data_IF_050396545029
#
_entry.id   IF_050396545029
#
_cell.length_a   1.000
_cell.length_b   1.000
_cell.length_c   1.000
_cell.angle_alpha   90.00
_cell.angle_beta   90.00
_cell.angle_gamma   90.00
#
_symmetry.space_group_name_H-M   'P 1'
#
loop_
_entity.id
_entity.type
_entity.pdbx_description
1 polymer ?
#
# COMPACT_ATOMS: atom_id res chain seq x y z
N UNK A 1 -31.05 -19.86 3.63
CA UNK A 1 -30.49 -18.40 4.04
C UNK A 1 -31.17 -17.95 4.24
N UNK A 2 -31.56 -17.01 5.21
CA UNK A 2 -32.62 -15.86 6.08
C UNK A 2 -32.45 -14.74 5.27
N UNK A 3 -33.67 -14.50 4.84
CA UNK A 3 -33.95 -13.36 3.74
C UNK A 3 -33.77 -11.56 4.71
N UNK A 4 -32.84 -10.62 4.31
CA UNK A 4 -32.86 -9.81 5.08
C UNK A 4 -34.00 -8.71 4.91
N UNK A 5 -34.36 -8.56 5.77
CA UNK A 5 -35.88 -7.61 5.88
C UNK A 5 -35.45 -5.85 4.93
N UNK A 6 -36.24 -5.60 4.13
CA UNK A 6 -36.22 -4.87 3.42
C UNK A 6 -36.07 -3.33 3.55
N UNK A 7 -36.23 -3.36 4.78
CA UNK A 7 -35.75 -2.42 5.92
C UNK A 7 -34.93 -2.29 7.20
N UNK A 8 -33.84 -3.41 6.67
CA UNK A 8 -32.98 -3.60 8.21
C UNK A 8 -32.21 -2.79 8.00
N UNK A 9 -31.90 -1.67 9.12
CA UNK A 9 -30.54 -0.95 9.10
C UNK A 9 -29.11 -1.27 9.67
N UNK A 10 -29.04 -2.74 9.93
CA UNK A 10 -28.04 -3.43 10.32
C UNK A 10 -27.72 -5.13 10.32
N UNK A 11 -27.90 -5.30 8.69
CA UNK A 11 -27.86 -6.47 7.71
C UNK A 11 -26.83 -7.33 8.64
N UNK A 12 -26.89 -7.57 9.56
CA UNK A 12 -25.49 -8.58 10.49
C UNK A 12 -25.96 -9.32 10.56
N UNK A 13 -26.27 -10.83 10.18
CA UNK A 13 -27.12 -11.96 10.24
C UNK A 13 -27.25 -12.58 11.67
N UNK A 14 -26.01 -12.52 12.24
CA UNK A 14 -26.29 -12.96 13.26
C UNK A 14 -26.89 -12.04 14.66
N UNK A 15 -27.29 -10.48 14.27
CA UNK A 15 -27.90 -9.70 14.89
C UNK A 15 -29.59 -9.89 15.06
N UNK A 16 -29.94 -9.91 16.68
CA UNK A 16 -31.45 -10.14 16.47
C UNK A 16 -32.27 -8.73 15.45
N UNK A 17 -32.99 -9.34 14.56
CA UNK A 17 -33.92 -8.48 14.36
C UNK A 17 -32.99 -7.70 12.79
N UNK A 18 -31.80 -7.20 12.83
CA UNK A 18 -30.94 -7.09 11.66
C UNK A 18 -31.42 -5.62 11.81
N UNK A 19 -31.87 -4.94 12.86
CA UNK A 19 -31.99 -3.36 12.91
C UNK A 19 -31.61 -2.94 14.67
N UNK A 20 -30.44 -1.88 14.24
CA UNK A 20 -29.80 -0.84 15.34
C UNK A 20 -31.37 -0.25 16.26
N UNK A 21 -31.79 -0.26 16.88
CA UNK A 21 -32.42 0.78 17.82
C UNK A 21 -32.16 2.23 17.69
N UNK A 22 -33.47 2.95 17.49
CA UNK A 22 -33.08 4.48 17.28
C UNK A 22 -32.22 4.71 18.26
N UNK A 23 -32.46 4.50 19.50
CA UNK A 23 -31.30 5.18 20.23
C UNK A 23 -30.02 5.04 20.44
N UNK A 24 -29.86 3.93 20.11
CA UNK A 24 -28.41 3.39 19.35
C UNK A 24 -28.21 3.73 18.30
N UNK A 25 -28.71 4.41 17.18
CA UNK A 25 -28.13 5.29 15.92
C UNK A 25 -27.96 6.96 16.23
N UNK A 26 -29.50 6.89 17.18
CA UNK A 26 -28.98 8.75 17.67
C UNK A 26 -27.53 8.73 18.50
N UNK A 27 -27.24 7.57 19.24
CA UNK A 27 -26.06 8.17 20.06
C UNK A 27 -24.51 7.61 18.76
N UNK A 28 -24.65 6.77 18.06
CA UNK A 28 -23.72 6.87 16.82
C UNK A 28 -23.59 8.25 16.02
N UNK A 29 -24.73 8.96 16.07
CA UNK A 29 -24.81 9.87 15.13
C UNK A 29 -24.22 11.17 16.07
N UNK A 30 -24.35 11.32 17.37
CA UNK A 30 -23.92 12.13 18.11
C UNK A 30 -21.83 11.82 18.59
N UNK A 31 -21.53 10.54 18.39
CA UNK A 31 -20.68 10.41 18.30
C UNK A 31 -19.73 10.71 17.43
N UNK A 32 -19.88 10.67 16.02
CA UNK A 32 -19.65 11.00 14.80
C UNK A 32 -19.74 12.62 14.72
N UNK A 33 -20.68 13.19 15.13
CA UNK A 33 -20.69 14.89 15.53
C UNK A 33 -19.64 15.24 15.90
N UNK A 34 -19.33 14.30 17.34
CA UNK A 34 -17.99 14.86 18.18
C UNK A 34 -16.60 14.42 17.53
N UNK A 35 -16.52 13.51 16.61
CA UNK A 35 -15.61 13.00 15.73
C UNK A 35 -14.89 14.42 14.91
N UNK A 36 -15.91 15.09 14.49
CA UNK A 36 -15.60 15.92 13.55
C UNK A 36 -15.28 17.34 14.28
N UNK A 37 -15.05 17.51 15.49
CA UNK A 37 -14.72 18.65 15.94
C UNK A 37 -13.22 18.36 16.47
N UNK A 38 -12.71 20.27 16.62
CA UNK A 38 -11.42 20.22 16.67
C UNK A 38 -11.02 19.35 18.15
N UNK A 39 -9.59 18.89 17.81
CA UNK A 39 -8.85 17.85 19.09
C UNK A 39 -9.36 16.77 18.99
N UNK A 40 -10.63 16.17 17.85
CA UNK A 40 -10.85 14.80 18.44
C UNK A 40 -11.71 13.82 19.29
N UNK A 41 -12.15 12.73 19.32
CA UNK A 41 -12.38 12.22 20.42
C UNK A 41 -10.85 12.03 21.64
N UNK A 42 -11.69 11.84 22.93
CA UNK A 42 -10.67 11.81 24.39
C UNK A 42 -10.85 10.19 24.04
N UNK A 43 -9.63 9.56 24.53
CA UNK A 43 -9.97 8.27 24.95
C UNK A 43 -11.16 7.94 26.32
N UNK A 44 -11.87 8.91 27.28
CA UNK A 44 -12.56 8.53 27.83
C UNK A 44 -13.85 8.27 26.78
N UNK A 45 -14.24 9.61 25.54
CA UNK A 45 -15.08 9.32 24.84
C UNK A 45 -15.22 8.01 23.64
N UNK A 46 -14.15 7.31 23.47
CA UNK A 46 -14.16 6.44 23.02
C UNK A 46 -14.78 5.33 23.92
N UNK A 47 -13.64 5.22 25.22
CA UNK A 47 -14.26 4.15 25.91
C UNK A 47 -15.87 4.33 26.19
N UNK A 48 -16.41 5.50 26.40
CA UNK A 48 -17.96 5.80 26.83
C UNK A 48 -19.00 5.42 25.45
N UNK A 49 -18.43 5.79 24.19
CA UNK A 49 -18.81 5.28 23.02
C UNK A 49 -19.03 3.50 22.98
N UNK A 50 -17.91 2.77 23.28
CA UNK A 50 -18.24 1.65 23.35
C UNK A 50 -19.04 1.37 24.01
N UNK A 51 -18.69 1.60 25.41
CA UNK A 51 -19.74 1.14 26.44
C UNK A 51 -21.47 1.26 26.28
N UNK A 52 -21.89 2.73 26.02
CA UNK A 52 -23.09 2.89 25.72
C UNK A 52 -23.66 2.27 24.64
N UNK A 53 -22.76 2.02 23.60
CA UNK A 53 -23.52 1.62 21.64
C UNK A 53 -23.57 0.24 22.02
N UNK A 54 -22.64 -0.85 23.28
CA UNK A 54 -22.76 -2.25 23.55
C UNK A 54 -24.21 -2.11 24.79
N UNK A 55 -24.20 -1.63 25.46
CA UNK A 55 -25.31 -1.52 26.56
C UNK A 55 -26.16 -0.21 26.89
N UNK A 56 -27.71 -0.32 26.22
CA UNK A 56 -28.11 1.50 26.10
C UNK A 56 -28.83 1.09 27.55
N UNK A 57 -27.94 0.80 28.57
CA UNK A 57 -29.16 0.76 29.84
C UNK A 57 -29.02 -0.81 30.50
N UNK A 58 -28.96 -0.47 31.75
CA UNK A 58 -29.02 -1.99 32.94
C UNK A 58 -29.62 -2.94 32.46
N UNK A 59 -30.96 -3.00 31.93
CA UNK A 59 -31.83 -4.03 31.19
C UNK A 59 -31.56 -4.57 29.93
N UNK A 60 -30.72 -3.47 29.46
CA UNK A 60 -30.21 -3.92 27.65
C UNK A 60 -28.72 -5.19 28.34
N UNK A 61 -28.28 -4.95 29.20
CA UNK A 61 -26.83 -5.69 29.80
C UNK A 61 -27.65 -7.02 30.28
N UNK A 62 -28.95 -7.07 31.08
CA UNK A 62 -29.56 -8.14 31.96
C UNK A 62 -29.76 -8.74 30.33
N UNK A 63 -30.43 -9.04 29.65
CA UNK A 63 -30.79 -8.92 28.44
C UNK A 63 -30.34 -9.93 27.53
N UNK A 64 -28.71 -9.12 27.91
CA UNK A 64 -27.88 -9.69 26.71
C UNK A 64 -27.12 -11.55 27.48
N UNK A 65 -27.29 -11.43 28.91
CA UNK A 65 -26.93 -12.30 29.40
C UNK A 65 -27.60 -13.33 29.53
N UNK A 66 -29.46 -13.25 28.90
CA UNK A 66 -30.50 -14.27 28.65
C UNK A 66 -30.17 -14.92 27.21
N UNK A 67 -29.06 -13.75 26.12
CA UNK A 67 -29.35 -14.84 24.79
C UNK A 67 -27.61 -14.89 24.79
N UNK A 68 -27.20 -15.63 25.70
CA UNK A 68 -25.42 -16.49 25.66
C UNK A 68 -24.55 -14.78 25.31
N UNK A 69 -25.16 -13.83 25.13
CA UNK A 69 -24.16 -12.35 24.94
C UNK A 69 -24.03 -12.32 23.70
N UNK A 70 -24.51 -12.82 22.37
CA UNK A 70 -24.07 -12.90 20.95
C UNK A 70 -24.37 -11.48 20.55
N UNK A 71 -25.51 -11.30 20.91
CA UNK A 71 -26.10 -9.53 20.54
C UNK A 71 -24.87 -8.33 21.04
N UNK A 72 -24.38 -8.79 22.60
CA UNK A 72 -23.19 -7.79 22.96
C UNK A 72 -22.07 -8.19 22.46
N UNK A 73 -21.99 -9.34 21.85
CA UNK A 73 -20.76 -9.29 21.05
C UNK A 73 -20.71 -8.68 19.77
N UNK A 74 -21.37 -8.80 18.97
CA UNK A 74 -21.69 -7.83 17.84
C UNK A 74 -21.67 -6.62 17.23
N UNK A 75 -22.01 -6.14 19.03
CA UNK A 75 -21.83 -4.61 18.69
C UNK A 75 -20.65 -4.15 19.44
N UNK A 76 -20.05 -5.32 20.09
CA UNK A 76 -18.68 -4.70 20.57
C UNK A 76 -17.48 -4.98 19.65
N UNK A 77 -18.16 -5.98 18.46
CA UNK A 77 -16.91 -5.95 17.22
C UNK A 77 -17.57 -4.73 16.73
N UNK A 78 -18.84 -4.33 16.39
CA UNK A 78 -19.09 -3.47 15.44
C UNK A 78 -18.48 -1.92 15.80
N UNK A 79 -18.22 -1.84 17.53
CA UNK A 79 -17.72 -0.80 18.16
C UNK A 79 -16.38 -0.21 17.12
N UNK A 80 -15.63 -1.49 18.00
CA UNK A 80 -14.21 -1.63 17.46
C UNK A 80 -14.11 -1.44 16.16
N UNK A 81 -14.72 -1.75 15.16
CA UNK A 81 -14.35 -2.07 13.58
C UNK A 81 -14.87 0.01 13.32
N UNK A 82 -15.85 -0.12 14.09
CA UNK A 82 -15.66 1.60 13.78
C UNK A 82 -15.31 2.61 14.07
N UNK A 83 -14.28 1.92 15.82
CA UNK A 83 -12.96 3.35 15.80
C UNK A 83 -12.04 2.83 14.93
N UNK A 84 -11.92 1.83 14.33
CA UNK A 84 -10.74 1.02 13.56
C UNK A 84 -10.94 2.29 12.28
N UNK A 85 -11.99 2.76 11.24
CA UNK A 85 -12.42 3.67 10.65
C UNK A 85 -11.51 4.89 10.73
N UNK A 86 -11.38 5.45 12.28
CA UNK A 86 -10.71 6.67 11.96
C UNK A 86 -9.16 6.65 12.83
N UNK A 87 -8.71 7.71 12.59
CA UNK A 87 -6.97 8.03 12.93
C UNK A 87 -6.88 7.57 14.39
N UNK A 88 -7.85 8.97 15.10
CA UNK A 88 -7.70 9.20 16.51
C UNK A 88 -8.41 7.63 17.21
N UNK A 89 -9.35 6.93 16.60
CA UNK A 89 -10.27 5.61 17.16
C UNK A 89 -8.30 4.87 17.13
N UNK A 90 -7.84 4.93 15.87
CA UNK A 90 -7.10 3.63 15.89
C UNK A 90 -6.05 3.76 16.93
N UNK A 91 -5.18 4.76 16.94
CA UNK A 91 -4.56 5.52 18.32
C UNK A 91 -5.18 4.75 19.44
N UNK A 92 -6.27 5.12 19.55
CA UNK A 92 -6.86 4.58 20.95
C UNK A 92 -6.99 3.00 21.04
N UNK A 93 -6.88 2.20 19.89
CA UNK A 93 -7.12 0.81 19.93
C UNK A 93 -5.92 0.43 19.89
N UNK A 94 -4.39 1.13 19.45
CA UNK A 94 -3.27 0.58 19.66
C UNK A 94 -2.76 0.77 21.42
N UNK A 95 -2.63 2.08 21.62
CA UNK A 95 -2.76 2.23 23.34
C UNK A 95 -3.45 1.30 24.20
N UNK A 96 -4.42 0.84 23.75
CA UNK A 96 -5.27 -0.15 24.58
C UNK A 96 -4.97 -1.66 24.12
N UNK A 97 -4.33 -1.89 23.38
CA UNK A 97 -3.64 -3.12 22.94
C UNK A 97 -5.08 -3.83 21.96
N UNK A 98 -5.91 -3.35 21.60
CA UNK A 98 -7.04 -3.52 20.68
C UNK A 98 -6.78 -3.60 19.26
N UNK A 99 -5.94 -3.07 18.76
CA UNK A 99 -6.11 -2.94 17.54
C UNK A 99 -6.25 -4.13 16.42
N UNK A 100 -5.22 -5.31 16.78
CA UNK A 100 -5.46 -6.58 16.20
C UNK A 100 -6.91 -7.10 16.68
N UNK A 101 -7.82 -6.75 17.28
CA UNK A 101 -8.34 -7.78 17.69
C UNK A 101 -9.60 -6.93 16.99
N UNK A 102 -9.82 -5.71 16.72
CA UNK A 102 -10.46 -4.75 16.16
C UNK A 102 -10.12 -5.12 14.43
N UNK A 103 -9.22 -5.34 14.07
CA UNK A 103 -9.25 -5.79 13.18
C UNK A 103 -9.37 -6.88 12.80
N UNK A 104 -9.49 -8.04 13.23
CA UNK A 104 -10.52 -9.31 13.54
C UNK A 104 -12.02 -9.35 13.62
N UNK A 105 -12.27 -8.62 14.25
CA UNK A 105 -13.94 -8.07 14.34
C UNK A 105 -14.67 -7.20 13.20
N UNK A 106 -13.39 -6.67 11.97
CA UNK A 106 -13.86 -6.34 10.93
C UNK A 106 -14.10 -7.66 9.82
N UNK A 107 -13.38 -8.33 9.88
CA UNK A 107 -13.26 -9.40 9.63
C UNK A 107 -14.54 -10.37 9.64
N UNK A 108 -14.78 -10.76 11.07
CA UNK A 108 -16.14 -11.23 11.57
C UNK A 108 -17.57 -10.92 11.17
N UNK A 109 -17.18 -8.92 11.42
CA UNK A 109 -18.69 -8.72 10.94
C UNK A 109 -18.93 -8.18 9.59
N UNK A 110 -17.80 -8.46 8.45
CA UNK A 110 -17.78 -8.30 6.83
C UNK A 110 -18.84 -9.95 6.77
N UNK A 111 -18.00 -11.03 7.20
CA UNK A 111 -18.74 -12.15 7.04
C UNK A 111 -20.12 -12.75 8.09
N UNK A 112 -20.41 -11.63 8.35
CA UNK A 112 -21.65 -11.84 8.90
C UNK A 112 -23.01 -11.02 8.28
N UNK A 113 -22.45 -10.12 7.04
CA UNK A 113 -23.03 -9.39 6.66
C UNK A 113 -23.40 -10.00 5.02
N UNK A 114 -24.99 -10.24 4.59
CA UNK A 114 -25.17 -10.57 3.07
C UNK A 114 -24.37 -10.06 1.67
N UNK A 115 -23.95 -11.04 1.21
CA UNK A 115 -22.87 -10.92 0.15
C UNK A 115 -23.77 -9.13 -0.64
N UNK A 116 -25.24 -9.36 -1.06
CA UNK A 116 -25.70 -8.22 -1.80
C UNK A 116 -25.47 -6.65 -1.21
N UNK A 117 -25.82 -6.86 0.12
CA UNK A 117 -25.23 -5.46 1.30
C UNK A 117 -24.03 -4.92 1.14
N UNK A 118 -22.92 -6.46 1.61
CA UNK A 118 -21.46 -6.05 1.09
C UNK A 118 -21.09 -5.06 -0.51
N UNK A 119 -21.95 -5.84 -1.49
CA UNK A 119 -21.67 -5.01 -2.98
C UNK A 119 -22.05 -3.91 -2.72
N UNK A 120 -22.81 -3.46 -1.90
CA UNK A 120 -23.43 -1.98 -1.87
C UNK A 120 -22.69 -1.20 -1.24
N UNK A 121 -22.04 -1.86 0.08
CA UNK A 121 -20.85 -1.15 0.60
C UNK A 121 -19.40 -0.80 -0.18
N UNK A 122 -19.47 -2.05 -0.96
CA UNK A 122 -18.08 -1.50 -1.73
C UNK A 122 -18.30 -0.56 -2.82
N UNK A 123 -19.56 -0.88 -3.51
CA UNK A 123 -19.37 0.45 -4.33
C UNK A 123 -19.12 2.00 -3.82
N UNK A 124 -19.74 2.08 -2.27
CA UNK A 124 -19.57 3.46 -1.51
C UNK A 124 -18.17 3.28 -1.05
N UNK A 125 -16.96 2.52 -0.89
CA UNK A 125 -16.24 2.38 -0.33
C UNK A 125 -15.02 3.71 -1.16
N UNK A 126 -14.21 4.54 0.08
CA UNK A 126 -13.98 5.42 0.34
C UNK A 126 -12.06 5.18 1.16
N UNK A 127 -11.31 5.78 0.44
CA UNK A 127 -9.94 5.66 1.07
C UNK A 127 -10.07 6.85 2.45
N UNK A 128 -10.49 6.29 3.56
CA UNK A 128 -10.10 7.45 5.08
C UNK A 128 -9.03 7.60 5.27
N UNK A 129 -8.96 8.21 6.75
CA UNK A 129 -7.91 8.77 7.56
C UNK A 129 -6.57 7.86 7.15
N UNK A 130 -5.95 8.40 7.52
CA UNK A 130 -4.06 7.16 6.71
C UNK A 130 -3.97 6.52 5.95
N UNK A 131 -5.00 6.64 5.09
CA UNK A 131 -5.23 5.77 3.99
C UNK A 131 -5.85 4.51 4.15
N UNK A 132 -6.82 4.45 4.90
CA UNK A 132 -7.53 3.03 5.24
C UNK A 132 -8.76 3.16 4.38
N UNK A 133 -8.87 1.74 3.60
CA UNK A 133 -9.88 1.39 3.14
C UNK A 133 -11.34 1.50 4.21
N UNK A 134 -12.14 2.17 3.95
CA UNK A 134 -13.78 2.23 4.85
C UNK A 134 -14.82 1.67 4.24
N UNK A 135 -15.50 1.53 4.50
CA UNK A 135 -16.58 0.87 3.83
C UNK A 135 -17.79 1.59 5.14
N UNK A 136 -19.13 1.43 4.55
CA UNK A 136 -20.22 2.54 5.47
C UNK A 136 -21.19 1.66 5.34
N UNK A 137 -21.88 1.62 6.01
CA UNK A 137 -22.97 0.44 6.14
C UNK A 137 -24.27 1.57 5.45
N UNK A 138 -25.27 1.01 4.67
CA UNK A 138 -26.04 1.27 3.73
C UNK A 138 -26.86 2.58 4.61
N UNK A 139 -27.71 2.45 5.16
CA UNK A 139 -28.62 3.00 6.12
C UNK A 139 -28.04 3.68 7.75
N UNK A 140 -27.30 3.49 7.91
CA UNK A 140 -26.62 3.96 9.35
C UNK A 140 -25.06 4.30 9.13
N UNK A 141 -25.11 5.47 9.91
CA UNK A 141 -23.41 6.17 9.41
C UNK A 141 -22.06 5.25 10.41
N UNK A 142 -22.49 3.42 10.35
CA UNK A 142 -21.42 2.79 10.72
C UNK A 142 -20.57 2.57 10.23
N UNK A 143 -19.21 2.91 9.60
CA UNK A 143 -17.85 2.60 9.37
C UNK A 143 -16.93 1.25 10.07
N UNK A 144 -16.46 0.83 8.96
CA UNK A 144 -15.47 -0.20 8.75
C UNK A 144 -13.73 0.13 8.20
N UNK A 145 -12.92 -0.03 8.87
CA UNK A 145 -11.57 -0.17 7.99
C UNK A 145 -11.23 -1.32 7.48
N UNK A 146 -12.01 -1.70 6.27
CA UNK A 146 -11.24 -2.87 5.66
C UNK A 146 -9.66 -3.19 5.90
N UNK A 147 -9.54 -4.59 6.71
CA UNK A 147 -8.33 -5.22 7.00
C UNK A 147 -7.59 -6.02 6.75
N UNK A 148 -6.10 -6.72 6.83
CA UNK A 148 -5.84 -7.77 6.16
C UNK A 148 -6.44 -9.08 6.79
N UNK A 149 -7.11 -9.21 7.59
CA UNK A 149 -8.06 -10.26 8.08
C UNK A 149 -9.01 -10.96 7.32
N UNK A 150 -9.34 -10.15 6.36
CA UNK A 150 -10.76 -10.03 5.75
C UNK A 150 -9.80 -10.49 4.55
N UNK A 151 -8.95 -10.66 4.08
CA UNK A 151 -8.52 -11.38 2.85
C UNK A 151 -7.98 -12.70 3.09
N UNK A 152 -8.49 -13.27 4.26
CA UNK A 152 -7.72 -14.66 4.62
C UNK A 152 -8.79 -15.88 4.12
N UNK A 153 -7.74 -16.65 3.34
CA UNK A 153 -8.31 -18.13 3.16
C UNK A 153 -9.48 -18.87 3.84
N UNK A 154 -10.42 -18.39 3.85
CA UNK A 154 -11.31 -19.14 4.18
C UNK A 154 -12.98 -18.82 3.80
N UNK A 155 -13.70 -20.14 3.99
CA UNK A 155 -14.89 -20.45 3.28
C UNK A 155 -16.23 -18.43 3.57
N UNK A 156 -15.37 -17.50 4.68
CA UNK A 156 -16.17 -16.46 4.50
C UNK A 156 -15.17 -15.67 3.82
N UNK A 157 -13.73 -15.62 3.55
CA UNK A 157 -12.86 -14.48 3.22
C UNK A 157 -13.56 -13.47 2.29
N UNK A 158 -12.68 -12.44 2.40
CA UNK A 158 -13.13 -11.89 0.84
C UNK A 158 -12.60 -12.45 -0.68
N UNK A 159 -13.76 -12.80 -1.58
CA UNK A 159 -13.56 -13.22 -2.76
C UNK A 159 -12.71 -12.17 -3.46
N UNK A 160 -11.83 -12.87 -4.43
CA UNK A 160 -11.08 -12.24 -5.37
C UNK A 160 -11.95 -11.49 -6.34
N UNK A 161 -13.25 -11.62 -6.70
CA UNK A 161 -13.74 -10.92 -7.77
C UNK A 161 -14.09 -9.84 -6.84
N UNK A 162 -14.67 -9.94 -5.52
CA UNK A 162 -15.46 -8.37 -5.04
C UNK A 162 -14.23 -7.56 -4.66
N UNK A 163 -12.89 -8.42 -4.49
CA UNK A 163 -11.87 -7.67 -4.31
C UNK A 163 -11.62 -6.40 -5.17
N UNK A 164 -11.61 -7.40 -6.45
CA UNK A 164 -11.33 -6.45 -8.12
C UNK A 164 -12.20 -5.42 -8.21
N UNK A 165 -13.55 -5.78 -7.62
CA UNK A 165 -14.87 -4.88 -8.04
C UNK A 165 -14.38 -3.92 -6.85
N UNK A 166 -13.77 -3.84 -5.78
CA UNK A 166 -13.62 -2.67 -4.87
C UNK A 166 -12.68 -1.85 -5.38
N UNK A 167 -11.33 -2.46 -5.78
CA UNK A 167 -10.35 -1.64 -6.17
C UNK A 167 -10.57 -1.23 -7.37
N UNK A 168 -10.65 -1.70 -8.58
CA UNK A 168 -10.94 -1.34 -10.00
C UNK A 168 -11.78 -1.10 -10.68
N UNK A 169 -12.78 -1.35 -10.01
CA UNK A 169 -14.33 -0.88 -10.66
C UNK A 169 -14.49 0.82 -10.40
N UNK A 170 -14.74 1.76 -11.43
CA UNK A 170 -14.99 3.27 -11.23
C UNK A 170 -16.01 3.27 -10.19
N UNK A 171 -15.78 4.49 -9.01
CA UNK A 171 -16.91 4.50 -8.15
C UNK A 171 -17.88 5.41 -8.63
N UNK A 172 -18.26 6.61 -8.15
CA UNK A 172 -19.29 7.44 -8.67
C UNK A 172 -18.53 8.70 -9.35
N UNK A 173 -17.49 9.08 -8.72
CA UNK A 173 -16.49 10.10 -9.29
C UNK A 173 -15.86 9.67 -10.48
N UNK A 174 -16.18 8.61 -11.02
CA UNK A 174 -15.07 8.18 -12.12
C UNK A 174 -13.77 7.51 -11.91
N UNK A 175 -13.23 7.60 -10.51
CA UNK A 175 -12.08 6.78 -10.28
C UNK A 175 -12.72 5.86 -9.88
N UNK A 176 -11.57 4.47 -9.90
CA UNK A 176 -11.49 3.57 -8.92
C UNK A 176 -10.17 3.60 -7.71
N UNK A 177 -10.58 2.38 -6.77
CA UNK A 177 -9.88 3.07 -5.35
C UNK A 177 -8.45 2.80 -5.32
N UNK A 178 -7.80 2.46 -6.11
CA UNK A 178 -6.49 2.08 -6.73
C UNK A 178 -5.86 3.64 -7.02
N UNK A 179 -6.75 4.13 -8.00
CA UNK A 179 -5.95 5.18 -8.93
C UNK A 179 -6.32 6.61 -7.74
N UNK A 180 -7.31 6.54 -6.65
CA UNK A 180 -7.18 7.68 -6.05
C UNK A 180 -6.14 7.66 -4.57
N UNK A 181 -6.28 5.95 -4.51
CA UNK A 181 -4.59 5.82 -3.90
C UNK A 181 -3.23 6.44 -4.55
N UNK A 182 -3.34 6.06 -6.05
CA UNK A 182 -2.13 6.41 -6.55
C UNK A 182 -1.57 7.87 -6.55
N UNK A 183 -2.78 8.46 -6.60
CA UNK A 183 -2.56 10.19 -6.74
C UNK A 183 -2.26 10.61 -4.94
N UNK A 184 -3.15 10.13 -3.99
CA UNK A 184 -2.89 10.59 -2.68
C UNK A 184 -1.44 9.83 -2.54
N UNK A 185 -0.95 9.12 -2.49
CA UNK A 185 0.43 8.43 -2.32
C UNK A 185 1.71 9.25 -3.23
N UNK A 186 1.43 9.93 -4.24
CA UNK A 186 2.22 10.69 -4.88
C UNK A 186 2.45 12.13 -4.63
N UNK A 187 1.83 12.78 -3.50
CA UNK A 187 1.48 14.08 -2.84
C UNK A 187 2.49 13.67 -1.24
N UNK A 188 3.67 14.15 -1.28
CA UNK A 188 4.76 14.22 -0.52
C UNK A 188 4.11 14.75 1.09
N UNK A 189 3.04 15.02 1.42
CA UNK A 189 2.30 15.11 2.61
C UNK A 189 1.65 14.02 3.06
N UNK A 190 2.64 12.94 3.36
CA UNK A 190 2.08 11.58 3.97
C UNK A 190 2.20 11.65 5.69
N UNK A 191 0.69 11.24 5.87
CA UNK A 191 0.52 11.22 7.19
C UNK A 191 1.76 10.47 8.07
N UNK A 192 1.52 10.31 9.26
CA UNK A 192 2.41 9.12 9.87
C UNK A 192 1.58 7.87 9.47
N UNK A 193 1.88 6.72 8.39
CA UNK A 193 1.47 6.00 7.89
C UNK A 193 1.37 5.01 8.77
N UNK A 194 0.46 3.56 8.92
CA UNK A 194 -0.07 2.58 9.94
C UNK A 194 0.68 1.14 9.41
N UNK A 195 1.45 0.96 9.88
CA UNK A 195 2.01 -0.62 9.44
C UNK A 195 0.83 -1.51 9.35
N UNK A 196 -0.09 -1.53 10.15
CA UNK A 196 -1.58 -2.18 9.52
C UNK A 196 -2.41 -1.90 8.33
N UNK A 197 -2.44 -0.34 8.26
CA UNK A 197 -3.37 0.01 6.90
C UNK A 197 -2.29 -0.71 5.77
N UNK A 198 -1.47 -0.65 5.55
CA UNK A 198 -0.09 -0.96 4.44
C UNK A 198 -0.42 -2.58 4.21
N UNK A 199 -0.39 -3.34 5.92
CA UNK A 199 -0.71 -4.77 5.42
C UNK A 199 -2.31 -5.11 4.69
N UNK A 200 -3.35 -4.27 5.02
CA UNK A 200 -4.18 -4.34 4.60
C UNK A 200 -4.58 -4.29 2.83
N UNK A 201 -3.84 -2.99 2.31
CA UNK A 201 -3.28 -2.39 1.12
C UNK A 201 -2.92 -3.59 0.51
N UNK A 202 -2.10 -4.35 0.74
CA UNK A 202 -0.83 -5.70 0.47
C UNK A 202 -1.93 -6.88 0.52
N UNK A 203 -2.13 -7.09 1.55
CA UNK A 203 -3.79 -8.41 1.31
C UNK A 203 -4.24 -8.14 0.35
N UNK A 204 -4.94 -7.23 -0.09
CA UNK A 204 -6.02 -6.91 -0.88
C UNK A 204 -5.57 -6.73 -1.89
N UNK A 205 -4.61 -6.54 -2.32
CA UNK A 205 -3.87 -6.34 -3.73
C UNK A 205 -3.53 -7.97 -4.20
N UNK A 206 -2.68 -8.42 -3.18
CA UNK A 206 -2.36 -9.92 -3.80
C UNK A 206 -3.90 -10.95 -3.90
N UNK A 207 -4.71 -10.44 -3.05
CA UNK A 207 -6.26 -11.38 -3.26
C UNK A 207 -6.61 -10.83 -4.68
N UNK A 208 -6.52 -9.88 -5.42
CA UNK A 208 -6.91 -9.71 -6.55
C UNK A 208 -5.94 -9.97 -7.64
N UNK A 209 -4.40 -10.02 -8.02
CA UNK A 209 -3.36 -10.54 -8.61
C UNK A 209 -3.53 -11.66 -8.44
N UNK A 210 -3.96 -12.65 -7.36
CA UNK A 210 -3.60 -14.11 -7.12
C UNK A 210 -2.18 -14.77 -7.42
N UNK A 211 -1.98 -15.54 -8.26
CA UNK A 211 -0.37 -16.14 -8.75
C UNK A 211 -0.31 -15.81 -9.99
N UNK A 212 -1.44 -15.19 -10.50
CA UNK A 212 -1.43 -15.02 -12.17
C UNK A 212 -0.37 -13.73 -12.58
N UNK A 213 0.40 -13.50 -13.32
CA UNK A 213 0.61 -11.81 -13.65
C UNK A 213 -0.81 -11.06 -14.51
N UNK A 214 0.22 -9.72 -14.12
CA UNK A 214 -0.97 -8.87 -13.89
C UNK A 214 -1.45 -8.43 -15.43
N UNK A 215 -1.23 -9.49 -16.08
CA UNK A 215 -1.57 -9.27 -17.93
C UNK A 215 -3.03 -9.78 -17.98
N UNK A 216 -3.28 -10.42 -17.04
CA UNK A 216 -4.60 -11.55 -16.67
C UNK A 216 -5.93 -10.52 -15.91
N UNK A 217 -5.51 -9.59 -15.45
CA UNK A 217 -6.28 -8.46 -14.54
C UNK A 217 -6.93 -7.60 -15.77
N UNK A 218 -7.33 -7.40 -16.79
CA UNK A 218 -7.45 -7.20 -18.13
C UNK A 218 -8.07 -5.65 -17.65
N UNK A 219 -7.30 -5.02 -17.13
CA UNK A 219 -7.83 -3.91 -16.52
C UNK A 219 -7.05 -2.69 -17.82
N UNK A 220 -7.72 -1.44 -17.55
CA UNK A 220 -7.67 -0.15 -18.88
C UNK A 220 -5.77 0.50 -18.39
N UNK A 221 -5.39 0.95 -19.27
CA UNK A 221 -3.93 1.41 -19.06
C UNK A 221 -4.15 2.37 -18.14
N UNK A 222 -5.29 3.07 -17.38
CA UNK A 222 -4.57 3.97 -16.74
C UNK A 222 -5.05 3.30 -15.23
N UNK A 223 -5.57 2.30 -15.09
CA UNK A 223 -5.80 1.33 -13.74
C UNK A 223 -4.97 0.86 -13.90
N UNK A 224 -4.15 0.30 -14.95
CA UNK A 224 -2.82 -0.20 -14.61
C UNK A 224 -1.65 0.18 -14.33
N UNK A 225 -1.81 1.45 -14.73
CA UNK A 225 -0.05 2.21 -14.20
C UNK A 225 -0.59 3.12 -12.94
N UNK A 226 -1.72 3.30 -12.12
CA UNK A 226 -2.01 3.30 -10.62
C UNK A 226 -1.99 2.39 -10.08
N UNK A 227 -1.80 1.01 -10.42
CA UNK A 227 -1.66 -0.51 -9.93
C UNK A 227 -0.35 -0.50 -9.61
N UNK A 228 0.31 -0.22 -10.48
CA UNK A 228 2.42 -0.22 -10.78
C UNK A 228 2.48 1.06 -9.81
N UNK A 229 2.08 1.73 -9.38
CA UNK A 229 2.31 3.35 -8.25
C UNK A 229 1.83 2.79 -6.83
N UNK A 230 0.89 2.28 -6.91
CA UNK A 230 0.61 1.61 -5.91
C UNK A 230 1.33 0.58 -4.93
N UNK A 231 2.03 -0.52 -5.87
CA UNK A 231 2.65 -1.15 -6.03
C UNK A 231 4.15 -0.65 -4.92
N UNK A 232 4.56 -0.11 -6.31
CA UNK A 232 5.46 0.41 -6.11
C UNK A 232 6.31 1.50 -4.98
N UNK A 233 5.04 2.02 -4.53
CA UNK A 233 5.15 3.25 -3.22
C UNK A 233 4.56 2.08 -1.76
N UNK A 234 3.39 1.41 -2.15
CA UNK A 234 3.54 0.67 -0.77
C UNK A 234 4.82 -0.34 -0.15
N UNK A 235 5.34 -1.08 -1.63
CA UNK A 235 6.84 -1.62 -1.51
C UNK A 235 7.43 -0.75 -0.43
N UNK A 236 7.96 0.47 -0.34
CA UNK A 236 8.60 1.35 -0.29
C UNK A 236 8.90 1.46 1.45
N UNK A 237 7.18 1.67 1.43
CA UNK A 237 6.68 1.79 2.99
C UNK A 237 6.98 0.47 3.92
N UNK A 238 6.34 -0.81 3.59
CA UNK A 238 6.41 -1.77 4.01
C UNK A 238 7.85 -2.09 4.33
N UNK A 239 9.00 -1.84 3.59
CA UNK A 239 10.34 -2.14 3.86
C UNK A 239 10.86 -1.44 5.13
N UNK A 240 10.15 -0.49 5.29
CA UNK A 240 10.37 -0.16 6.81
C UNK A 240 10.13 -0.36 8.23
N UNK A 241 9.77 -1.34 8.01
CA UNK A 241 8.84 -1.99 9.08
C UNK A 241 9.23 -3.54 9.19
N UNK A 242 9.40 -4.24 10.52
CA UNK A 242 9.54 -5.06 10.92
C UNK A 242 8.39 -5.92 10.32
N UNK A 243 9.11 -6.77 9.29
CA UNK A 243 7.97 -7.46 8.04
C UNK A 243 7.60 -8.95 8.92
N UNK A 244 6.38 -8.78 9.07
CA UNK A 244 5.56 -10.51 9.65
C UNK A 244 5.93 -10.99 8.05
N UNK A 245 5.83 -12.32 8.20
CA UNK A 245 6.20 -13.10 6.97
C UNK A 245 5.21 -12.42 5.62
N UNK A 246 3.69 -12.64 6.01
CA UNK A 246 2.71 -11.83 4.99
C UNK A 246 3.10 -10.58 3.72
N UNK A 247 4.14 -9.83 3.89
CA UNK A 247 4.53 -8.76 2.83
C UNK A 247 5.79 -9.18 2.21
N UNK A 248 5.52 -8.98 1.09
CA UNK A 248 6.38 -9.51 0.38
C UNK A 248 7.17 -8.46 -0.75
N UNK A 249 7.91 -7.17 -0.43
CA UNK A 249 7.84 -6.26 -1.15
C UNK A 249 8.63 -6.71 -2.80
N UNK A 250 9.28 -7.63 -2.33
CA UNK A 250 9.96 -8.05 -3.82
C UNK A 250 8.95 -8.24 -4.69
N UNK A 251 8.44 -8.76 -4.50
CA UNK A 251 7.16 -9.39 -5.10
C UNK A 251 6.25 -8.10 -6.02
N UNK A 252 6.08 -7.13 -4.72
CA UNK A 252 5.38 -5.94 -5.21
C UNK A 252 6.08 -4.88 -6.55
N UNK A 253 7.30 -5.11 -5.84
CA UNK A 253 7.99 -4.35 -7.01
C UNK A 253 7.98 -4.79 -8.48
N UNK A 254 8.37 -6.46 -8.98
CA UNK A 254 8.03 -7.13 -9.69
C UNK A 254 6.70 -6.84 -10.53
N UNK A 255 5.70 -7.24 -9.63
CA UNK A 255 4.52 -6.95 -9.83
C UNK A 255 4.08 -5.31 -10.35
N UNK A 256 4.81 -4.55 -9.94
CA UNK A 256 4.90 -3.18 -10.23
C UNK A 256 5.54 -2.88 -11.63
N UNK A 257 6.72 -3.43 -11.85
CA UNK A 257 7.85 -3.23 -13.09
C UNK A 257 6.70 -4.17 -14.42
N UNK A 258 5.94 -5.02 -14.06
CA UNK A 258 5.26 -5.49 -15.39
C UNK A 258 3.32 -5.22 -15.34
N UNK A 259 3.27 -4.19 -14.39
CA UNK A 259 1.99 -3.41 -14.36
C UNK A 259 2.37 -1.95 -15.35
N UNK A 260 3.81 -1.29 -15.09
CA UNK A 260 4.35 -0.56 -15.78
C UNK A 260 4.35 -0.75 -17.48
N UNK A 261 4.77 -1.65 -17.97
CA UNK A 261 5.31 -2.25 -18.85
C UNK A 261 3.87 -2.77 -19.98
N UNK A 262 2.92 -3.59 -19.44
CA UNK A 262 1.25 -3.84 -19.80
C UNK A 262 0.88 -1.85 -19.86
N UNK A 263 0.88 -1.11 -18.58
CA UNK A 263 0.89 0.48 -19.12
C UNK A 263 1.74 1.53 -20.61
N UNK A 264 3.07 0.93 -20.74
CA UNK A 264 3.05 1.71 -21.71
C UNK A 264 4.24 2.48 -21.00
N UNK A 265 4.62 2.52 -20.20
CA UNK A 265 5.29 3.53 -18.95
C UNK A 265 6.72 3.06 -18.92
N UNK A 266 7.65 3.23 -19.86
CA UNK A 266 9.33 3.18 -20.19
C UNK A 266 9.53 3.71 -18.57
N UNK A 267 9.30 4.83 -18.47
CA UNK A 267 9.83 5.39 -17.45
C UNK A 267 10.02 4.91 -16.03
N UNK A 268 8.49 4.73 -15.87
CA UNK A 268 7.86 4.26 -14.55
C UNK A 268 8.32 2.86 -13.93
N UNK A 269 8.08 1.99 -15.22
CA UNK A 269 9.23 0.57 -15.17
C UNK A 269 10.96 0.63 -14.70
N UNK A 270 11.45 1.26 -15.41
CA UNK A 270 12.61 1.26 -15.13
C UNK A 270 12.63 1.88 -13.63
N UNK A 271 12.55 2.62 -12.98
CA UNK A 271 12.08 3.28 -11.55
C UNK A 271 11.67 2.20 -10.91
N UNK A 272 10.85 1.22 -11.15
CA UNK A 272 10.53 -0.24 -10.47
C UNK A 272 12.09 -0.90 -10.61
N UNK A 273 12.37 -1.37 -11.59
CA UNK A 273 13.58 -1.76 -11.47
C UNK A 273 15.00 -0.96 -10.43
N UNK A 274 15.34 -0.23 -10.10
CA UNK A 274 15.80 0.73 -9.68
C UNK A 274 15.32 0.62 -8.03
N UNK A 275 13.91 0.41 -7.63
CA UNK A 275 13.71 0.22 -6.44
C UNK A 275 13.95 -1.67 -5.99
N UNK A 276 13.73 -2.24 -7.07
CA UNK A 276 14.23 -3.64 -7.29
C UNK A 276 15.55 -3.93 -6.29
N UNK A 277 16.44 -2.89 -7.05
CA UNK A 277 17.92 -3.36 -6.65
C UNK A 277 18.34 -2.57 -5.85
N UNK A 278 17.16 -1.49 -4.82
CA UNK A 278 17.60 -1.40 -3.84
C UNK A 278 17.17 -1.79 -2.57
N UNK A 279 16.17 -2.97 -3.02
CA UNK A 279 15.99 -3.68 -1.81
C UNK A 279 17.03 -5.01 -1.75
N UNK A 280 17.57 -5.28 -2.99
CA UNK A 280 18.57 -6.39 -3.45
C UNK A 280 19.91 -5.91 -1.98
N UNK A 281 20.13 -4.57 -2.48
CA UNK A 281 21.28 -3.99 -1.15
C UNK A 281 21.33 -4.05 0.22
N UNK A 282 19.85 -3.24 0.44
CA UNK A 282 19.18 -3.60 1.50
C UNK A 282 19.58 -4.93 2.46
N UNK A 283 19.40 -6.02 1.60
CA UNK A 283 19.09 -7.64 1.75
C UNK A 283 20.50 -8.12 1.37
N UNK A 284 21.56 -7.33 1.52
CA UNK A 284 23.57 -7.36 1.12
C UNK A 284 23.38 -8.22 0.34
N UNK A 285 22.68 -8.22 -1.40
CA UNK A 285 22.87 -8.75 -2.29
C UNK A 285 23.38 -7.71 -3.19
N UNK A 286 24.60 -7.00 -2.74
CA UNK A 286 25.26 -5.68 -4.10
C UNK A 286 25.60 -6.38 -5.42
N UNK A 287 26.11 -7.17 -5.16
CA UNK A 287 26.41 -7.69 -6.91
C UNK A 287 25.00 -7.78 -7.81
N UNK A 288 24.10 -8.47 -7.11
CA UNK A 288 22.62 -8.67 -7.87
C UNK A 288 22.14 -6.83 -8.10
N UNK A 289 22.17 -5.93 -7.04
CA UNK A 289 21.67 -5.10 -6.56
C UNK A 289 22.74 -3.48 -8.06
N UNK A 290 23.82 -3.70 -8.02
CA UNK A 290 24.67 -3.10 -9.16
C UNK A 290 24.51 -3.59 -10.55
N UNK A 291 24.42 -4.64 -10.93
CA UNK A 291 23.91 -5.01 -12.52
C UNK A 291 21.93 -4.57 -12.58
N UNK A 292 21.23 -4.83 -11.77
CA UNK A 292 20.07 -3.83 -11.90
C UNK A 292 20.08 -2.35 -11.90
N UNK A 293 21.08 -2.13 -11.13
CA UNK A 293 21.06 -0.12 -11.60
C UNK A 293 21.50 -0.21 -12.51
N UNK A 294 22.84 -1.04 -12.87
CA UNK A 294 23.31 -0.89 -14.09
C UNK A 294 22.40 -0.89 -15.16
N UNK A 295 21.75 -1.86 -15.44
CA UNK A 295 20.42 -2.18 -16.57
C UNK A 295 19.60 -1.29 -16.72
N UNK A 296 19.32 -0.49 -14.81
CA UNK A 296 18.11 0.03 -15.24
C UNK A 296 18.52 1.77 -15.58
N UNK A 297 19.43 2.10 -15.59
CA UNK A 297 20.33 3.33 -16.01
C UNK A 297 20.58 3.11 -17.76
N UNK A 298 21.02 2.20 -18.46
CA UNK A 298 21.27 2.54 -19.69
C UNK A 298 19.63 2.21 -20.05
N UNK A 299 18.60 1.78 -19.65
CA UNK A 299 17.12 1.76 -20.42
C UNK A 299 16.81 3.24 -20.32
N UNK A 300 17.15 3.59 -18.97
CA UNK A 300 16.95 5.02 -18.55
C UNK A 300 17.66 6.36 -19.25
N UNK A 301 18.36 6.41 -19.81
CA UNK A 301 19.43 6.82 -20.56
C UNK A 301 18.97 7.04 -22.15
N UNK A 302 18.56 5.54 -22.48
CA UNK A 302 18.11 5.23 -23.78
C UNK A 302 16.33 5.81 -23.86
N UNK A 303 15.64 6.31 -23.20
CA UNK A 303 14.55 6.46 -23.07
C UNK A 303 14.56 8.16 -22.98
N UNK A 304 15.22 8.82 -21.95
CA UNK A 304 15.83 10.46 -21.98
C UNK A 304 16.07 10.69 -23.51
N UNK A 305 16.89 9.62 -23.94
CA UNK A 305 17.46 10.37 -25.38
C UNK A 305 16.27 10.26 -26.71
N UNK A 306 15.47 9.37 -26.84
CA UNK A 306 14.50 8.86 -27.24
C UNK A 306 13.14 10.40 -27.17
N UNK A 307 12.99 10.73 -25.96
CA UNK A 307 12.19 11.90 -25.38
C UNK A 307 13.21 12.82 -26.24
N UNK A 308 14.53 13.51 -25.82
CA UNK A 308 15.01 14.34 -26.48
C UNK A 308 14.66 14.54 -28.36
N UNK A 309 15.07 13.20 -28.58
CA UNK A 309 14.91 13.23 -30.23
C UNK A 309 13.33 13.96 -30.56
N UNK A 310 12.37 13.73 -29.63
CA UNK A 310 11.09 13.95 -30.05
C UNK A 310 10.66 14.99 -29.51
N UNK A 311 11.66 15.97 -28.99
CA UNK A 311 11.33 17.60 -28.52
C UNK A 311 10.34 17.68 -27.09
N UNK A 312 10.30 16.27 -26.82
CA UNK A 312 10.05 16.53 -25.04
C UNK A 312 10.66 16.21 -23.99
N UNK A 313 11.11 17.83 -24.01
CA UNK A 313 12.36 18.53 -22.61
C UNK A 313 11.63 18.23 -21.87
N UNK A 314 10.33 18.62 -21.45
CA UNK A 314 9.74 18.74 -20.29
C UNK A 314 9.83 17.36 -19.29
N UNK A 315 9.53 16.28 -20.25
CA UNK A 315 9.81 14.96 -19.61
C UNK A 315 10.73 14.51 -19.45
N UNK A 316 11.79 14.44 -20.53
CA UNK A 316 13.68 14.34 -20.23
C UNK A 316 13.83 14.81 -19.25
N UNK A 317 13.63 16.29 -18.89
CA UNK A 317 13.95 17.12 -18.07
C UNK A 317 13.70 16.09 -16.47
N UNK A 318 12.64 15.71 -16.31
CA UNK A 318 11.91 15.13 -15.47
C UNK A 318 12.08 14.08 -15.42
N UNK A 319 12.17 13.20 -15.92
CA UNK A 319 13.33 11.92 -15.87
C UNK A 319 14.61 11.62 -15.33
N UNK A 320 15.50 12.87 -16.05
CA UNK A 320 17.06 13.04 -15.21
C UNK A 320 16.74 13.18 -13.88
N UNK A 321 15.86 14.12 -13.29
CA UNK A 321 16.03 14.56 -11.99
C UNK A 321 15.61 13.82 -11.11
N UNK A 322 14.29 12.66 -11.72
CA UNK A 322 13.77 11.47 -11.11
C UNK A 322 15.24 10.73 -10.72
N UNK A 323 16.30 9.77 -12.02
CA UNK A 323 17.13 9.29 -12.02
C UNK A 323 18.37 9.76 -11.14
N UNK A 324 18.79 11.31 -11.18
CA UNK A 324 20.01 11.69 -10.09
C UNK A 324 19.65 11.48 -8.53
N UNK A 325 18.11 11.75 -8.29
CA UNK A 325 17.69 11.68 -6.81
C UNK A 325 17.76 9.75 -6.73
N UNK A 326 17.51 9.53 -7.40
CA UNK A 326 17.79 7.67 -7.01
C UNK A 326 18.50 7.66 -7.13
N UNK A 327 19.55 7.77 -7.94
CA UNK A 327 21.10 6.99 -7.71
C UNK A 327 21.91 7.51 -6.47
N UNK A 328 21.37 9.29 -6.66
CA UNK A 328 22.48 9.57 -5.03
C UNK A 328 21.89 9.27 -3.83
N UNK A 329 20.76 8.58 -4.02
CA UNK A 329 20.56 8.04 -2.57
C UNK A 329 20.93 6.37 -2.51
N UNK A 330 21.46 6.10 -3.54
CA UNK A 330 21.71 4.60 -3.56
C UNK A 330 23.90 4.34 -3.25
N UNK A 331 24.16 5.77 -3.41
CA UNK A 331 25.43 6.31 -3.37
C UNK A 331 25.60 5.70 -4.74
N UNK A 332 25.81 5.93 -6.06
CA UNK A 332 26.20 5.78 -7.21
C UNK A 332 26.40 6.69 -7.91
N UNK A 333 27.11 7.53 -7.59
CA UNK A 333 27.41 9.00 -7.74
C UNK A 333 27.91 9.17 -9.63
N UNK A 334 28.83 8.25 -10.24
CA UNK A 334 29.39 8.01 -11.20
C UNK A 334 27.52 7.57 -12.49
N UNK A 335 26.46 7.06 -12.12
CA UNK A 335 25.49 6.76 -12.35
C UNK A 335 24.56 8.35 -12.46
N UNK A 336 24.54 8.98 -11.60
CA UNK A 336 24.26 10.55 -10.98
C UNK A 336 24.59 11.34 -12.09
N UNK A 337 25.73 11.53 -12.09
CA UNK A 337 26.85 12.62 -13.04
C UNK A 337 26.20 12.18 -14.41
N UNK A 338 25.85 10.96 -15.12
CA UNK A 338 25.63 10.74 -16.13
C UNK A 338 24.13 11.58 -16.50
N UNK A 339 22.96 11.53 -15.56
CA UNK A 339 22.12 12.15 -15.95
C UNK A 339 21.82 13.69 -15.56
N UNK A 340 22.87 14.29 -14.90
CA UNK A 340 23.67 15.33 -14.56
C UNK A 340 24.14 16.16 -15.48
N UNK A 341 24.77 15.48 -16.49
CA UNK A 341 25.43 16.37 -17.74
C UNK A 341 24.35 16.02 -18.90
N UNK A 342 23.43 14.97 -18.95
CA UNK A 342 22.26 14.94 -19.96
C UNK A 342 21.20 15.78 -19.75
N UNK A 343 21.14 16.54 -18.15
CA UNK A 343 20.18 17.71 -17.86
C UNK A 343 20.62 18.63 -18.17
N UNK A 344 21.75 18.96 -17.99
CA UNK A 344 22.64 20.22 -18.66
C UNK A 344 22.31 20.68 -20.59
N UNK A 345 22.72 19.58 -21.13
CA UNK A 345 21.82 19.60 -23.00
C UNK A 345 21.27 19.62 -22.66
N UNK A 346 19.93 19.02 -22.04
CA UNK A 346 18.43 19.34 -21.86
C UNK A 346 18.06 20.96 -21.77
N UNK A 347 18.86 21.40 -20.86
CA UNK A 347 18.35 22.86 -20.57
C UNK A 347 19.10 23.79 -21.87
N UNK A 348 20.39 23.27 -22.75
CA UNK A 348 21.02 24.14 -23.42
C UNK A 348 20.01 24.12 -24.67
N UNK A 349 19.26 23.04 -24.74
CA UNK A 349 18.85 22.50 -26.26
C UNK A 349 17.21 23.36 -25.99
N UNK A 350 16.33 23.29 -24.69
CA UNK A 350 15.37 23.50 -24.32
C UNK A 350 14.91 25.14 -24.57
N UNK A 351 13.46 25.45 -25.54
CA UNK A 351 13.08 26.78 -25.96
C UNK A 351 12.64 27.60 -24.20
N UNK A 352 13.08 28.75 -24.62
CA UNK A 352 12.97 29.78 -23.32
C UNK A 352 12.09 29.36 -22.62
N UNK A 353 10.52 29.04 -23.54
CA UNK A 353 9.07 29.40 -23.03
C UNK A 353 8.56 27.98 -22.12
N UNK A 354 9.64 26.91 -22.39
CA UNK A 354 9.16 25.08 -21.58
C UNK A 354 9.74 24.96 -20.36
N UNK A 355 10.36 26.26 -19.55
CA UNK A 355 10.91 26.54 -18.41
C UNK A 355 10.41 26.91 -17.23
N UNK A 356 10.10 25.92 -16.37
CA UNK A 356 8.83 25.77 -15.68
C UNK A 356 10.05 27.08 -14.42
N UNK A 357 9.59 28.06 -14.13
CA UNK A 357 10.24 28.81 -13.07
C UNK A 357 9.66 28.40 -11.95
N UNK A 358 11.13 27.61 -11.34
CA UNK A 358 10.71 26.73 -10.08
C UNK A 358 12.68 26.59 -9.25
N UNK A 359 13.51 27.10 -8.85
CA UNK A 359 14.64 27.00 -8.28
C UNK A 359 14.99 26.03 -7.67
N UNK A 360 14.85 24.80 -8.21
CA UNK A 360 15.33 23.34 -8.10
C UNK A 360 16.70 23.07 -8.03
N UNK A 361 17.09 23.82 -8.92
CA UNK A 361 19.06 23.10 -9.24
C UNK A 361 19.62 23.42 -8.45
N UNK A 362 19.71 24.22 -7.22
CA UNK A 362 20.67 24.46 -5.82
C UNK A 362 20.19 23.26 -4.91
N UNK A 363 19.02 22.28 -5.15
CA UNK A 363 19.17 21.43 -4.13
C UNK A 363 19.80 20.11 -4.85
N UNK A 364 19.46 19.90 -6.31
CA UNK A 364 20.13 18.72 -6.86
C UNK A 364 21.62 18.60 -7.25
N UNK A 365 21.99 19.83 -7.46
CA UNK A 365 23.84 19.76 -6.60
C UNK A 365 24.49 18.87 -5.28
N UNK A 366 23.69 19.76 -4.30
CA UNK A 366 24.12 19.60 -3.03
C UNK A 366 23.43 18.11 -3.02
N UNK A 367 22.66 17.57 -3.29
CA UNK A 367 22.32 16.31 -3.58
C UNK A 367 23.37 15.29 -3.77
N UNK A 368 24.12 15.81 -5.27
CA UNK A 368 24.93 14.70 -5.64
C UNK A 368 26.28 15.12 -4.87
N UNK A 369 26.60 16.56 -4.42
CA UNK A 369 27.91 16.60 -3.51
C UNK A 369 27.98 15.69 -2.20
N UNK A 370 26.53 15.51 -1.45
CA UNK A 370 26.66 14.58 -0.57
C UNK A 370 26.60 13.36 -0.70
N UNK A 371 26.30 12.75 -2.06
CA UNK A 371 26.66 11.16 -2.43
C UNK A 371 28.33 10.98 -2.93
N UNK A 372 28.83 11.74 -3.45
CA UNK A 372 30.06 11.90 -2.94
C UNK A 372 30.91 11.82 -1.90
N UNK A 373 30.61 12.26 -1.11
CA UNK A 373 31.20 12.63 0.24
C UNK A 373 30.48 11.23 0.78
N UNK A 374 29.68 10.15 0.64
CA UNK A 374 29.15 9.68 1.01
C UNK A 374 30.56 8.13 0.92
N UNK A 375 30.87 8.37 -0.63
CA UNK A 375 31.23 7.06 -1.29
C UNK A 375 32.94 7.29 -1.32
N UNK A 376 33.40 8.39 -1.17
CA UNK A 376 34.79 8.77 -0.87
C UNK A 376 35.02 7.41 0.30
N UNK A 377 36.23 6.58 -0.03
CA UNK A 377 36.57 5.49 1.15
C UNK A 377 37.74 6.66 1.43
N UNK A 378 37.48 7.10 2.65
CA UNK A 378 38.87 7.59 3.72
C UNK A 378 40.06 6.58 3.90
N UNK A 379 40.66 6.29 2.74
CA UNK A 379 42.33 6.14 2.62
C UNK A 379 42.80 7.78 2.96
N UNK A 380 43.54 7.17 3.82
CA UNK A 380 44.46 8.36 4.48
C UNK A 380 43.59 9.64 5.98
N UNK A 381 44.09 8.95 7.02
CA UNK A 381 44.61 9.26 8.45
C UNK A 381 44.36 9.11 9.45
N UNK A 382 45.74 7.67 9.65
CA UNK A 382 46.72 7.72 11.02
C UNK A 382 46.95 9.00 11.27
N UNK A 383 46.40 9.62 12.81
CA UNK A 383 46.86 10.38 13.33
C UNK A 383 46.27 11.02 14.56
N UNK A 384 46.20 10.42 15.60
CA UNK A 384 45.86 11.26 16.70
C UNK A 384 45.27 12.10 16.98
N UNK A 385 44.30 12.50 17.45
CA UNK A 385 43.25 13.15 18.29
C UNK A 385 42.48 12.39 19.52
N UNK A 386 42.82 12.80 20.45
CA UNK A 386 41.71 11.71 22.06
C UNK A 386 40.46 12.74 22.34
N UNK A 387 40.05 12.62 23.16
CA UNK A 387 39.00 12.98 23.95
C UNK A 387 37.53 12.90 23.60
N UNK A 388 37.00 12.33 24.24
CA UNK A 388 35.60 12.55 25.21
C UNK A 388 34.15 12.15 24.61
N UNK A 389 33.40 11.29 24.88
CA UNK A 389 31.71 11.30 25.45
C UNK A 389 30.81 11.44 23.76
N UNK A 390 30.59 10.09 23.64
CA UNK A 390 29.22 9.70 23.32
C UNK A 390 29.02 8.40 23.60
N UNK A 391 27.93 7.61 24.65
CA UNK A 391 27.84 6.38 25.46
C UNK A 391 26.76 6.46 23.89
N UNK A 392 26.97 5.00 23.44
CA UNK A 392 26.17 4.66 22.40
C UNK A 392 25.58 3.15 23.11
N UNK A 393 24.50 2.82 23.44
CA UNK A 393 24.16 1.38 24.09
C UNK A 393 23.31 0.76 22.95
N UNK A 394 24.89 -0.63 22.86
CA UNK A 394 24.51 -1.17 21.80
C UNK A 394 22.82 -2.23 22.03
N UNK A 395 21.69 -2.00 20.98
CA UNK A 395 20.88 -2.88 20.60
C UNK A 395 21.52 -4.10 20.17
N UNK A 396 22.17 -5.36 20.78
CA UNK A 396 22.48 -6.78 19.89
C UNK A 396 20.87 -7.41 19.64
N UNK A 397 20.58 -7.10 18.07
CA UNK A 397 19.65 -8.02 17.31
C UNK A 397 20.73 -9.18 16.97
N UNK A 398 20.41 -10.58 17.15
CA UNK A 398 20.73 -11.66 16.68
C UNK A 398 20.09 -12.26 15.64
N UNK A 399 21.45 -13.24 14.68
CA UNK A 399 20.99 -14.11 13.65
C UNK A 399 20.84 -14.05 12.48
N UNK A 400 21.37 -13.86 11.14
CA UNK A 400 21.31 -14.17 9.82
C UNK A 400 21.26 -15.93 9.86
N UNK A 401 20.46 -16.05 8.93
CA UNK A 401 20.57 -16.99 7.91
C UNK A 401 19.97 -16.94 6.58
N UNK A 402 20.44 -16.79 5.34
CA UNK A 402 20.14 -16.98 4.04
C UNK A 402 19.79 -18.29 4.24
N UNK A 403 18.26 -18.46 3.30
CA UNK A 403 18.47 -19.69 2.62
C UNK A 403 17.52 -19.34 1.09
N UNK A 404 17.44 -18.76 0.10
CA UNK A 404 17.06 -18.80 -1.18
C UNK A 404 18.28 -18.82 -2.20
N UNK A 405 18.20 -20.27 -2.31
CA UNK A 405 18.84 -20.55 -3.81
C UNK A 405 17.48 -21.49 -4.29
N UNK A 406 16.85 -20.87 -5.35
CA UNK A 406 16.61 -21.76 -6.54
C UNK A 406 16.93 -22.11 -7.93
N UNK A 407 17.27 -23.25 -8.24
CA UNK A 407 18.18 -23.26 -9.24
C UNK A 407 17.11 -22.73 -10.94
N UNK A 408 18.08 -22.29 -11.54
CA UNK A 408 17.93 -21.87 -13.05
C UNK A 408 18.09 -23.20 -13.56
N UNK A 409 16.97 -23.11 -14.49
CA UNK A 409 16.57 -24.00 -15.71
C UNK A 409 16.84 -23.05 -16.55
N UNK A 410 17.86 -23.55 -17.46
CA UNK A 410 17.93 -23.02 -19.09
C UNK A 410 16.88 -24.08 -19.97
N UNK A 411 16.56 -22.95 -21.02
CA UNK A 411 16.04 -23.25 -21.86
C UNK A 411 17.08 -23.89 -22.81
N UNK A 412 16.57 -24.61 -23.84
CA UNK A 412 17.27 -24.94 -24.67
C UNK A 412 16.96 -25.65 -25.57
N UNK A 413 16.39 -24.91 -26.76
CA UNK A 413 15.97 -25.37 -27.79
C UNK A 413 16.97 -26.39 -28.88
N UNK A 414 15.72 -26.29 -30.09
CA UNK A 414 16.41 -27.84 -30.87
C UNK A 414 15.83 -28.99 -30.99
N UNK A 415 15.17 -29.89 -31.95
CA UNK A 415 14.66 -29.72 -32.90
C UNK A 415 14.43 -31.08 -33.63
N UNK A 416 13.30 -30.74 -34.77
CA UNK A 416 13.21 -31.68 -35.16
C UNK A 416 11.65 -32.57 -35.44
N UNK A 417 10.75 -32.21 -35.91
CA UNK A 417 9.86 -32.61 -36.15
C UNK A 417 9.79 -33.75 -37.89
N UNK A 418 9.31 -34.99 -38.44
CA UNK A 418 8.69 -35.85 -37.60
C UNK A 418 8.40 -36.79 -38.35
N UNK A 419 7.96 -38.47 -37.86
CA UNK A 419 7.65 -39.34 -38.57
C UNK A 419 6.21 -40.29 -38.18
N UNK A 420 5.35 -39.97 -39.39
CA UNK A 420 4.14 -40.93 -39.62
C UNK A 420 4.64 -42.74 -39.51
N UNK A 421 3.63 -43.22 -39.25
CA UNK A 421 3.62 -44.28 -39.16
C UNK A 421 2.27 -45.04 -38.66
N UNK A 422 0.70 -45.73 -39.47
CA UNK A 422 0.69 -46.56 -38.74
C UNK A 422 0.77 -47.72 -38.12
N UNK A 423 0.05 -48.16 -37.07
CA UNK A 423 -0.83 -49.66 -37.42
C UNK A 423 -1.48 -50.01 -35.76
N UNK A 424 -2.66 -50.46 -35.76
CA UNK A 424 -3.49 -51.22 -35.22
C UNK A 424 -3.20 -52.06 -33.64
N UNK A 425 -3.81 -51.62 -32.80
CA UNK A 425 -4.13 -52.45 -31.56
C UNK A 425 -5.62 -52.43 -31.00
#
# INVERSE_FOLDING_TARGET
MPSVPPNANFPVMTYPGMDLSAARVSWLVKFNKRLMLEGGPSDSMCREFMENFRHMGMWDAMCDCVTDGLKGRVLSCATRAHLLSFGVGRDFLERNRMLESAAQDVAELLRAIPLHIVEVMFARAEIGDRYAIVVTFPKVPLRMALSAECCSDGHFGLRQELAKALLFHPQEDGASLVEKLAQKLGDDTVPASDAVIWRSWSALLYLCIGSKPIADLFLNRRITFALGMVLRLLASRVCGYPSGDDVRPDRMLEDSKEAFLLAGDGKERWLSVMAIAKLCANSSDNAHAGELMAHAGEKLDNYVKKLIAFEHFSEARNCCEMAIRTYSNLGSASLAEIFLARLDDINAKAPLTDLPFTPLFSNIESVVRRARLAVSPTSDSISSFGGSDWQSTPIKAPWHQPMWRRPFISDASDGCAPMSSDTTG
#
